data_IF_540727851460
#
_entry.id   IF_540727851460
#
_cell.length_a   1.000
_cell.length_b   1.000
_cell.length_c   1.000
_cell.angle_alpha   90.00
_cell.angle_beta   90.00
_cell.angle_gamma   90.00
#
_symmetry.space_group_name_H-M   'P 1'
#
loop_
_entity.id
_entity.type
_entity.pdbx_description
1 polymer ?
#
# COMPACT_ATOMS: atom_id res chain seq x y z
N UNK A 1 -8.55 9.73 1.92
CA UNK A 1 -7.20 8.92 1.41
C UNK A 1 -5.92 9.80 1.98
N UNK A 2 -4.98 8.97 1.65
CA UNK A 2 -3.13 9.81 2.00
C UNK A 2 -2.57 9.23 1.17
N UNK A 3 -1.52 10.05 0.89
CA UNK A 3 -0.38 9.83 -0.05
C UNK A 3 1.20 9.19 0.79
N UNK A 4 1.79 8.45 0.71
CA UNK A 4 2.40 7.46 1.69
C UNK A 4 3.96 7.39 -0.04
N UNK A 5 5.11 7.32 0.55
CA UNK A 5 5.83 7.01 -0.18
C UNK A 5 6.66 5.44 0.27
N UNK A 6 6.75 4.32 -0.22
CA UNK A 6 6.77 2.96 0.72
C UNK A 6 7.93 3.23 -0.23
N UNK A 7 8.77 2.28 0.82
CA UNK A 7 10.73 2.53 0.94
C UNK A 7 10.73 0.81 0.87
N UNK A 8 9.40 0.38 1.94
CA UNK A 8 9.70 -0.95 2.25
C UNK A 8 8.53 -1.53 1.60
N UNK A 9 8.50 -2.05 0.54
CA UNK A 9 7.52 -2.80 0.10
C UNK A 9 7.07 -3.87 0.47
N UNK A 10 8.18 -4.86 0.73
CA UNK A 10 7.88 -6.46 1.37
C UNK A 10 6.91 -6.27 2.93
N UNK A 11 7.60 -5.08 3.68
CA UNK A 11 7.17 -4.97 4.80
C UNK A 11 5.75 -3.89 4.88
N UNK A 12 5.50 -2.94 3.72
CA UNK A 12 3.87 -2.76 3.21
C UNK A 12 2.64 -3.83 2.83
N UNK A 13 3.54 -4.79 2.38
CA UNK A 13 2.07 -5.52 1.61
C UNK A 13 2.41 -6.61 3.07
N UNK A 14 2.87 -6.76 3.98
CA UNK A 14 2.81 -7.48 5.09
C UNK A 14 1.76 -6.59 5.80
N UNK A 15 1.86 -5.48 5.97
CA UNK A 15 1.20 -4.76 6.77
C UNK A 15 -0.48 -4.88 5.96
N UNK A 16 -0.65 -4.35 5.02
CA UNK A 16 -1.64 -4.71 4.32
C UNK A 16 -2.52 -6.14 4.45
N UNK A 17 -1.46 -6.92 4.15
CA UNK A 17 -2.34 -8.34 4.62
C UNK A 17 -2.57 -8.76 5.66
N UNK A 18 -1.82 -7.77 6.84
CA UNK A 18 -2.78 -7.84 8.17
C UNK A 18 -4.04 -7.14 8.27
N UNK A 19 -4.33 -5.86 7.32
CA UNK A 19 -5.64 -5.20 7.58
C UNK A 19 -6.51 -6.32 7.44
N UNK A 20 -7.88 -5.55 8.42
CA UNK A 20 -9.46 -6.35 8.09
C UNK A 20 -9.92 -6.13 7.47
N UNK A 21 -9.84 -4.42 6.77
CA UNK A 21 -10.39 -4.34 5.81
C UNK A 21 -9.51 -4.33 4.39
N UNK A 22 -10.60 -4.06 3.23
CA UNK A 22 -10.03 -3.87 1.90
C UNK A 22 -8.88 -2.09 1.95
N UNK A 23 -7.66 -2.54 1.29
CA UNK A 23 -6.97 -1.48 1.58
C UNK A 23 -6.73 -0.90 -0.08
N UNK A 24 -7.20 0.43 -0.66
CA UNK A 24 -7.40 0.24 -1.88
C UNK A 24 -6.47 1.44 -2.20
N UNK A 25 -5.21 0.88 -3.27
CA UNK A 25 -4.76 1.92 -4.01
C UNK A 25 -5.38 2.92 -5.20
N UNK A 26 -5.50 4.31 -5.25
CA UNK A 26 -6.30 4.84 -5.82
C UNK A 26 -5.66 5.53 -7.10
N UNK A 27 -5.73 5.38 -8.23
CA UNK A 27 -4.97 5.81 -9.40
C UNK A 27 -5.97 7.01 -10.34
N UNK A 28 -5.38 7.48 -10.57
CA UNK A 28 -5.80 8.92 -11.99
C UNK A 28 -7.10 8.29 -12.72
N UNK A 29 -8.26 8.84 -12.70
CA UNK A 29 -8.98 8.34 -13.48
C UNK A 29 -9.64 6.74 -13.58
N UNK A 30 -8.69 5.77 -12.97
CA UNK A 30 -9.11 4.82 -13.06
C UNK A 30 -9.71 4.05 -11.68
N UNK A 31 -10.02 5.02 -10.86
CA UNK A 31 -10.53 3.96 -9.93
C UNK A 31 -9.97 3.45 -8.66
N UNK A 32 -10.18 2.48 -7.87
CA UNK A 32 -9.59 2.32 -6.68
C UNK A 32 -9.67 0.78 -7.13
N UNK A 33 -8.45 -0.11 -6.62
CA UNK A 33 -7.86 -1.43 -6.50
C UNK A 33 -7.59 -1.65 -5.53
N UNK A 34 -8.35 -2.67 -4.89
CA UNK A 34 -7.83 -3.67 -3.97
C UNK A 34 -6.72 -4.31 -3.79
N UNK A 35 -5.94 -3.97 -2.73
CA UNK A 35 -4.45 -4.60 -2.89
C UNK A 35 -4.56 -5.72 -1.42
N UNK A 36 -5.10 -5.67 -0.59
CA UNK A 36 -5.46 -6.93 -0.08
C UNK A 36 -5.36 -8.01 0.10
N UNK A 37 -4.19 -9.08 -0.02
CA UNK A 37 -4.31 -10.61 -0.72
C UNK A 37 -4.31 -10.47 -1.90
N UNK A 38 -4.13 -9.61 -2.59
CA UNK A 38 -4.41 -9.62 -3.99
C UNK A 38 -3.21 -10.12 -4.40
N UNK A 39 -2.51 -11.39 -5.00
CA UNK A 39 -1.37 -11.77 -5.39
C UNK A 39 -0.56 -11.29 -6.81
N UNK A 40 -1.56 -10.96 -7.72
CA UNK A 40 -1.30 -10.34 -8.95
C UNK A 40 -0.62 -8.84 -8.61
N UNK A 41 -1.71 -7.99 -8.29
CA UNK A 41 -1.76 -6.89 -7.84
C UNK A 41 -0.33 -6.39 -6.80
N UNK A 42 -0.22 -7.06 -5.91
CA UNK A 42 1.30 -7.13 -5.49
C UNK A 42 2.54 -7.13 -5.95
N UNK A 43 2.85 -8.77 -6.56
CA UNK A 43 3.69 -8.63 -7.40
C UNK A 43 4.04 -7.54 -8.48
N UNK A 44 2.57 -6.76 -9.28
CA UNK A 44 2.92 -5.47 -10.25
C UNK A 44 3.27 -4.39 -9.16
N UNK A 45 2.98 -4.38 -7.95
CA UNK A 45 3.31 -3.18 -7.13
C UNK A 45 5.27 -3.65 -6.91
N UNK A 46 5.67 -4.55 -6.20
CA UNK A 46 6.81 -5.43 -6.07
C UNK A 46 7.77 -5.07 -7.53
N UNK A 47 7.30 -5.19 -8.71
CA UNK A 47 8.06 -4.86 -9.87
C UNK A 47 8.23 -3.15 -10.02
N UNK A 48 7.21 -2.48 -9.74
CA UNK A 48 6.99 -1.25 -9.92
C UNK A 48 8.22 -0.43 -8.95
N UNK A 49 7.99 -1.06 -7.92
CA UNK A 49 8.61 -0.65 -6.59
C UNK A 49 10.54 -0.79 -6.96
N UNK A 50 11.22 -2.20 -7.58
CA UNK A 50 12.29 -2.45 -8.40
C UNK A 50 12.59 -1.68 -9.36
N UNK A 51 11.99 -1.68 -10.32
CA UNK A 51 12.15 -0.68 -11.59
C UNK A 51 12.19 1.05 -11.17
N UNK A 52 11.26 1.20 -10.06
CA UNK A 52 11.62 2.49 -9.11
C UNK A 52 12.89 3.43 -8.23
N UNK A 53 13.64 1.82 -8.31
CA UNK A 53 14.92 2.22 -7.63
C UNK A 53 14.60 2.03 -5.94
N UNK A 54 13.56 1.05 -5.68
CA UNK A 54 13.21 1.14 -3.83
C UNK A 54 12.27 2.05 -3.43
N UNK A 55 11.67 2.39 -4.50
CA UNK A 55 10.69 3.83 -3.61
C UNK A 55 9.32 3.69 -4.66
N UNK A 56 8.38 3.86 -4.27
CA UNK A 56 7.19 3.61 -4.75
C UNK A 56 6.03 4.89 -3.96
N UNK A 57 5.53 6.02 -4.78
CA UNK A 57 4.36 6.68 -4.05
C UNK A 57 3.17 6.26 -4.22
N UNK A 58 2.56 6.11 -3.33
CA UNK A 58 1.29 5.52 -3.92
C UNK A 58 -0.02 6.16 -2.87
N UNK A 59 -0.99 6.22 -3.61
CA UNK A 59 -2.76 6.89 -3.02
C UNK A 59 -3.18 5.99 -2.20
N UNK A 60 -3.33 6.03 -0.79
CA UNK A 60 -3.98 4.51 -0.41
C UNK A 60 -5.48 5.41 0.19
N UNK A 61 -6.56 4.50 -0.01
CA UNK A 61 -7.84 4.69 0.79
C UNK A 61 -7.62 3.32 1.89
N UNK A 62 -8.37 3.67 2.93
CA UNK A 62 -8.44 2.95 4.01
C UNK A 62 -9.56 3.11 4.83
N UNK A 63 -11.07 1.98 4.60
CA UNK A 63 -12.38 2.35 5.00
C UNK A 63 -11.97 2.36 6.62
N UNK A 64 -11.54 1.33 7.15
CA UNK A 64 -10.84 0.64 8.37
C UNK A 64 -9.98 1.34 9.28
N UNK A 65 -11.20 2.37 10.31
CA UNK A 65 -9.78 3.76 11.19
C UNK A 65 -8.93 2.49 11.71
N UNK A 66 -9.09 1.33 12.11
CA UNK A 66 -7.94 0.35 12.67
C UNK A 66 -6.69 0.05 11.54
N UNK A 67 -7.12 -0.26 10.42
CA UNK A 67 -5.82 -0.79 9.41
C UNK A 67 -5.50 0.84 8.81
N UNK A 68 -5.98 1.86 9.17
CA UNK A 68 -5.19 3.27 8.95
C UNK A 68 -4.00 3.21 9.39
N UNK A 69 -4.40 2.97 10.84
CA UNK A 69 -3.34 4.12 12.01
C UNK A 69 -2.18 2.37 12.06
N UNK A 70 -2.72 1.63 11.75
CA UNK A 70 -1.45 0.27 10.95
C UNK A 70 -0.81 0.16 10.24
N UNK A 71 -1.64 1.16 8.98
CA UNK A 71 -0.63 1.15 8.23
C UNK A 71 0.11 2.77 8.15
N UNK A 72 -0.38 3.91 9.16
CA UNK A 72 0.55 4.72 9.37
C UNK A 72 1.86 4.45 10.45
N UNK A 73 1.56 3.91 11.29
CA UNK A 73 2.54 3.17 11.98
C UNK A 73 3.69 2.54 11.52
N UNK A 74 3.27 1.52 10.53
CA UNK A 74 4.05 1.03 9.99
C UNK A 74 4.80 2.26 8.80
N UNK A 75 4.50 3.34 8.03
CA UNK A 75 4.86 3.90 7.46
C UNK A 75 6.14 5.20 8.34
N UNK A 76 5.43 5.29 9.53
CA UNK A 76 6.37 6.16 10.95
C UNK A 76 7.79 5.41 11.00
N UNK A 77 7.52 4.08 10.79
CA UNK A 77 9.13 3.14 11.06
C UNK A 77 9.46 3.00 10.02
N UNK A 78 8.83 3.18 8.91
CA UNK A 78 9.66 3.02 7.54
C UNK A 78 10.22 4.09 6.99
N UNK A 79 10.03 5.38 8.05
CA UNK A 79 11.23 6.95 7.53
C UNK A 79 12.16 6.84 8.31
#
# INVERSE_FOLDING_TARGET
MIKLNIINMEEFLRTVNRCKGAVYMVAPGTGKTDITGQDEIQEYLRRKHRDNKGYLPLVLEIPVPADYMSIINFYAGDL
#
